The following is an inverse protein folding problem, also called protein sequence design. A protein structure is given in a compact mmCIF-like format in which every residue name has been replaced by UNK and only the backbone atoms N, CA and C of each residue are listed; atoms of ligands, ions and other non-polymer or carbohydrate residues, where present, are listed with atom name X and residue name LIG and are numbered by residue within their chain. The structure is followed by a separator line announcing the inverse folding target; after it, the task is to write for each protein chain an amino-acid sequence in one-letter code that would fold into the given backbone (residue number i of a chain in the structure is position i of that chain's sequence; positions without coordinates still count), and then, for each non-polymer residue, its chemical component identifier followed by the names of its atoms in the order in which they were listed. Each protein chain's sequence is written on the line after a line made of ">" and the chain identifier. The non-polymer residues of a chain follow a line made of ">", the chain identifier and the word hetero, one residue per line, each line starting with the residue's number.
data_IF_428289856636
#
_entry.id   IF_428289856636
#
_cell.length_a   1.000
_cell.length_b   1.000
_cell.length_c   1.000
_cell.angle_alpha   90.00
_cell.angle_beta   90.00
_cell.angle_gamma   90.00
#
_symmetry.space_group_name_H-M   'P 1'
#
loop_
_entity.id
_entity.type
_entity.pdbx_description
1 polymer ?
#
# COMPACT_ATOMS: atom_id res chain seq x y z
N UNK A 1 14.98 1.79 14.77
CA UNK A 1 14.75 2.59 13.76
C UNK A 1 13.68 3.71 13.69
N UNK A 2 13.15 5.02 14.07
CA UNK A 2 11.83 5.28 13.45
C UNK A 2 12.51 6.00 12.30
N UNK A 3 11.39 6.32 11.01
CA UNK A 3 12.22 6.90 10.26
C UNK A 3 12.16 8.62 10.71
N UNK A 4 13.32 9.48 10.77
CA UNK A 4 13.04 10.74 11.09
C UNK A 4 12.77 11.59 9.70
N UNK A 5 11.63 11.68 8.84
CA UNK A 5 11.20 12.17 8.43
C UNK A 5 9.72 12.72 9.05
N UNK A 6 9.52 14.02 8.98
CA UNK A 6 8.17 14.72 9.30
C UNK A 6 7.19 14.21 8.25
N UNK A 7 6.23 13.35 8.88
CA UNK A 7 5.02 12.76 8.71
C UNK A 7 4.58 13.85 7.76
N UNK A 8 4.17 13.40 6.50
CA UNK A 8 3.57 14.04 5.48
C UNK A 8 2.21 14.74 5.85
N UNK A 9 1.22 16.01 5.76
CA UNK A 9 0.20 16.37 6.10
C UNK A 9 -0.72 16.87 5.30
N UNK A 10 -0.43 15.66 4.07
CA UNK A 10 -1.59 15.74 3.00
C UNK A 10 -2.31 14.98 3.25
N UNK A 11 -3.74 15.00 3.05
CA UNK A 11 -4.53 14.28 3.21
C UNK A 11 -4.80 12.83 2.42
N UNK A 12 -4.97 11.42 2.97
CA UNK A 12 -4.96 10.14 2.21
C UNK A 12 -5.56 9.46 2.84
N UNK A 13 -6.15 8.61 2.26
CA UNK A 13 -6.82 6.73 2.96
C UNK A 13 -5.88 5.68 2.21
N UNK A 14 -4.99 4.79 3.09
CA UNK A 14 -4.38 3.84 2.52
C UNK A 14 -5.82 2.53 3.28
N UNK A 15 -5.88 2.26 2.23
CA UNK A 15 -6.20 0.64 2.56
C UNK A 15 -5.90 -0.55 1.75
N UNK A 16 -6.07 -1.49 3.14
CA UNK A 16 -4.99 -3.07 2.76
C UNK A 16 -5.85 -3.68 2.93
N UNK A 17 -5.32 -4.91 1.93
CA UNK A 17 -6.56 -6.31 1.93
C UNK A 17 -5.53 -7.10 2.66
N UNK A 18 -6.64 -7.72 3.75
CA UNK A 18 -6.24 -8.84 4.67
C UNK A 18 -6.57 -10.73 4.61
N UNK A 19 -7.06 -10.52 3.02
CA UNK A 19 -7.69 -11.80 2.93
C UNK A 19 -6.36 -12.50 2.17
N UNK A 20 -5.52 -11.43 1.33
CA UNK A 20 -4.19 -12.07 0.98
C UNK A 20 -3.13 -12.14 2.07
N UNK A 21 -3.36 -11.70 3.07
CA UNK A 21 -2.00 -12.01 4.18
C UNK A 21 -1.74 -13.01 4.06
N UNK A 22 -0.26 -13.54 4.36
CA UNK A 22 0.27 -14.29 4.86
C UNK A 22 0.96 -14.01 5.97
N UNK A 23 1.57 -15.16 7.15
CA UNK A 23 1.79 -15.47 8.23
C UNK A 23 3.18 -14.42 8.00
N UNK A 24 4.02 -14.27 7.35
CA UNK A 24 5.53 -13.13 7.15
C UNK A 24 4.61 -12.13 7.18
N UNK A 25 3.87 -11.82 7.03
CA UNK A 25 3.30 -9.72 7.05
C UNK A 25 2.47 -9.55 8.35
N UNK A 26 2.01 -10.87 9.44
CA UNK A 26 1.53 -10.35 10.50
C UNK A 26 1.39 -9.44 11.24
N UNK A 27 2.56 -8.26 11.14
CA UNK A 27 3.18 -7.16 11.43
C UNK A 27 2.65 -5.90 10.59
N UNK A 28 2.33 -6.51 9.47
CA UNK A 28 1.91 -4.97 8.61
C UNK A 28 0.69 -4.20 9.02
N UNK A 29 -0.43 -4.58 9.36
CA UNK A 29 -1.38 -4.04 9.87
C UNK A 29 -0.90 -2.77 11.14
N UNK A 30 -0.50 -3.73 12.20
CA UNK A 30 -0.31 -2.68 12.92
C UNK A 30 1.02 -1.53 12.88
N UNK A 31 2.26 -1.80 12.26
CA UNK A 31 3.28 -1.23 11.62
C UNK A 31 2.63 0.12 10.87
N UNK A 32 1.47 -0.18 9.58
CA UNK A 32 0.84 0.28 9.27
C UNK A 32 -0.01 1.45 9.79
N UNK A 33 -0.71 1.04 11.26
CA UNK A 33 -1.49 1.98 11.86
C UNK A 33 -0.89 3.17 12.94
N UNK A 34 0.32 2.43 13.28
CA UNK A 34 1.17 3.53 13.73
C UNK A 34 1.70 4.22 12.75
N UNK A 35 2.76 4.03 11.44
CA UNK A 35 2.81 5.19 10.37
C UNK A 35 1.95 5.97 10.12
N UNK A 36 0.91 5.78 10.06
CA UNK A 36 -0.18 6.32 9.01
C UNK A 36 -1.16 7.33 10.83
N UNK A 37 -1.23 6.65 11.89
CA UNK A 37 -1.48 7.55 12.97
C UNK A 37 -0.34 8.61 13.24
N UNK A 38 0.51 8.63 13.15
CA UNK A 38 1.32 9.65 12.94
C UNK A 38 1.08 10.68 12.30
N UNK A 39 0.40 10.53 10.88
CA UNK A 39 0.22 11.18 9.94
C UNK A 39 -0.87 11.98 10.02
N UNK A 40 -0.51 13.56 10.15
CA UNK A 40 -2.39 14.64 9.98
C UNK A 40 -3.44 13.52 8.91
N UNK A 41 -3.94 13.68 9.43
CA UNK A 41 -5.00 13.51 7.96
C UNK A 41 -5.13 12.15 7.37
N UNK A 42 -4.00 11.00 8.01
CA UNK A 42 -3.72 9.63 7.51
C UNK A 42 -4.94 8.58 7.65
N UNK A 43 -5.32 8.39 7.28
CA UNK A 43 -6.30 7.18 7.46
C UNK A 43 -6.24 5.55 7.05
N UNK A 44 -6.40 4.59 8.05
CA UNK A 44 -6.33 3.53 7.47
C UNK A 44 -7.78 2.55 7.38
N UNK A 45 -7.74 2.13 6.32
CA UNK A 45 -8.67 0.95 6.47
C UNK A 45 -8.62 -0.27 5.76
N UNK A 46 -8.98 -1.77 7.24
CA UNK A 46 -8.75 -2.25 6.81
C UNK A 46 -9.46 -3.10 6.16
N UNK A 47 -9.76 -3.73 4.73
CA UNK A 47 -10.98 -4.81 4.24
C UNK A 47 -10.33 -5.91 3.80
N UNK A 48 -11.13 -7.30 3.83
CA UNK A 48 -11.27 -8.45 3.20
C UNK A 48 -10.71 -8.48 1.94
N UNK A 49 -11.20 -7.89 0.94
CA UNK A 49 -10.32 -7.70 -0.10
C UNK A 49 -10.55 -6.59 -1.49
N UNK A 50 -9.45 -5.94 -1.41
CA UNK A 50 -9.54 -4.88 -2.59
C UNK A 50 -10.28 -5.06 -4.18
N UNK A 51 -10.14 -6.00 -4.61
CA UNK A 51 -10.22 -6.16 -6.32
C UNK A 51 -11.19 -7.06 -6.23
N UNK A 52 -11.86 -7.72 -5.22
CA UNK A 52 -13.05 -8.38 -5.02
C UNK A 52 -12.26 -10.38 -5.12
N UNK A 53 -13.28 -10.99 -4.50
CA UNK A 53 -12.34 -12.67 -4.20
C UNK A 53 -12.37 -13.37 -5.25
N UNK A 54 -12.81 -13.22 -6.38
CA UNK A 54 -12.32 -13.90 -7.87
C UNK A 54 -11.12 -12.89 -8.13
N UNK A 55 -10.33 -11.91 -8.23
CA UNK A 55 -9.36 -11.72 -8.57
C UNK A 55 -8.41 -11.64 -7.87
N UNK A 56 -8.47 -11.81 -6.52
CA UNK A 56 -7.24 -12.35 -5.57
C UNK A 56 -7.10 -13.86 -5.80
N UNK A 57 -8.11 -14.28 -5.99
CA UNK A 57 -7.84 -15.88 -6.06
C UNK A 57 -7.22 -16.47 -7.57
N UNK A 58 -7.28 -15.77 -8.19
CA UNK A 58 -6.67 -15.40 -10.14
C UNK A 58 -5.05 -15.46 -9.68
N UNK A 59 -4.51 -14.45 -8.60
CA UNK A 59 -3.27 -14.18 -8.29
C UNK A 59 -2.75 -16.25 -7.64
N UNK A 60 -2.24 -16.78 -8.64
CA UNK A 60 -1.65 -17.78 -7.82
C UNK A 60 0.06 -17.54 -6.76
N UNK A 61 -0.67 -17.52 -5.54
CA UNK A 61 0.36 -16.86 -4.71
C UNK A 61 1.72 -16.86 -4.75
N UNK A 62 1.76 -15.40 -5.07
CA UNK A 62 3.28 -14.60 -5.19
C UNK A 62 2.70 -13.73 -3.95
N UNK A 63 3.29 -14.19 -2.94
CA UNK A 63 3.38 -14.23 -1.20
C UNK A 63 3.35 -12.26 -1.21
N UNK A 64 2.64 -11.68 -1.34
CA UNK A 64 2.31 -10.37 -0.35
C UNK A 64 0.80 -9.21 -0.50
N UNK A 65 1.13 -8.57 0.05
CA UNK A 65 0.19 -7.94 0.52
C UNK A 65 -0.42 -6.48 -0.59
N UNK A 66 -1.51 -6.27 -1.08
CA UNK A 66 -1.38 -5.32 -1.42
C UNK A 66 -2.01 -4.18 -0.99
N UNK A 67 -1.94 -3.15 -1.39
CA UNK A 67 -2.28 -1.70 -0.58
C UNK A 67 -2.73 -0.85 -1.63
N UNK A 68 -3.85 0.30 -1.41
CA UNK A 68 -4.34 1.45 -2.32
C UNK A 68 -3.97 2.66 -1.39
N UNK A 69 -3.21 3.23 -1.82
CA UNK A 69 -3.39 4.76 -1.69
C UNK A 69 -4.37 5.58 -2.05
N UNK A 70 -5.21 6.37 -1.98
CA UNK A 70 -6.21 7.15 -2.38
C UNK A 70 -5.09 8.41 -1.80
N UNK A 71 -5.03 9.52 -2.26
CA UNK A 71 -4.85 10.89 -1.99
C UNK A 71 -6.38 11.80 -2.16
N UNK A 72 -6.39 12.59 -1.05
CA UNK A 72 -7.97 12.86 -0.99
C UNK A 72 -7.76 14.35 -0.33
N UNK A 73 -9.21 15.13 0.08
CA UNK A 73 -9.05 16.22 0.82
C UNK A 73 -9.43 15.71 1.80
N UNK A 74 -9.13 16.77 2.78
CA UNK A 74 -9.32 17.11 3.95
C UNK A 74 -11.09 16.69 4.49
N UNK A 75 -11.67 16.65 3.46
CA UNK A 75 -13.55 16.21 3.35
C UNK A 75 -13.59 15.05 2.66
N UNK A 76 -11.95 14.38 2.27
CA UNK A 76 -12.26 12.92 2.17
C UNK A 76 -12.49 12.52 0.36
N UNK A 77 -12.83 13.64 -0.30
CA UNK A 77 -12.90 13.74 -1.86
C UNK A 77 -11.74 13.02 -2.07
N UNK A 78 -11.64 12.00 -3.38
CA UNK A 78 -10.52 11.71 -3.84
C UNK A 78 -9.65 13.01 -4.92
N UNK A 79 -8.39 12.81 -4.54
CA UNK A 79 -8.00 13.76 -5.54
C UNK A 79 -7.24 12.92 -6.85
N UNK A 80 -7.72 12.57 -7.69
CA UNK A 80 -6.69 11.91 -8.92
C UNK A 80 -6.77 10.60 -8.35
N UNK A 81 -6.11 9.93 -9.60
CA UNK A 81 -6.35 8.19 -9.36
C UNK A 81 -5.34 7.56 -8.65
N UNK A 82 -6.04 6.61 -7.45
CA UNK A 82 -5.65 5.76 -6.72
C UNK A 82 -4.41 5.34 -6.69
N UNK A 83 -3.25 4.51 -6.29
CA UNK A 83 -2.25 4.27 -6.09
C UNK A 83 -1.68 2.84 -5.92
N UNK A 84 -1.73 2.04 -6.62
CA UNK A 84 -1.74 0.56 -6.16
C UNK A 84 0.06 0.08 -5.72
N UNK A 85 -0.03 -0.32 -4.48
CA UNK A 85 1.29 -0.45 -3.52
C UNK A 85 1.35 -2.25 -3.32
N UNK A 86 2.32 -2.31 -4.46
CA UNK A 86 2.93 -4.30 -3.80
C UNK A 86 3.02 -5.03 -5.02
N UNK A 87 3.57 -6.24 -4.85
CA UNK A 87 3.14 -7.19 -3.19
C UNK A 87 4.12 -6.47 -1.92
N UNK A 88 3.54 -6.58 -1.00
CA UNK A 88 4.67 -6.40 -0.52
C UNK A 88 4.78 -7.86 0.33
N UNK A 89 5.49 -8.34 0.61
CA UNK A 89 6.01 -9.50 1.24
C UNK A 89 7.02 -9.61 1.90
N UNK A 90 8.14 -8.80 2.00
CA UNK A 90 9.45 -8.65 3.25
C UNK A 90 9.21 -7.55 4.21
N UNK A 91 9.70 -7.11 5.01
CA UNK A 91 10.22 -6.05 5.87
C UNK A 91 10.74 -4.70 5.53
N UNK A 92 11.67 -5.49 4.44
CA UNK A 92 11.88 -4.24 3.94
C UNK A 92 11.09 -3.41 2.54
N UNK A 93 9.78 -4.55 2.16
CA UNK A 93 9.12 -4.05 1.06
C UNK A 93 7.63 -2.87 2.41
N UNK A 94 7.47 -3.39 3.29
CA UNK A 94 7.15 -3.01 4.22
C UNK A 94 7.40 -1.23 4.50
N UNK A 95 8.35 -1.30 4.45
CA UNK A 95 9.11 -0.21 5.10
C UNK A 95 9.56 0.76 3.94
N UNK A 96 9.99 0.24 2.54
CA UNK A 96 9.86 0.92 1.71
C UNK A 96 8.69 1.76 1.14
N UNK A 97 7.03 0.62 1.53
CA UNK A 97 5.91 1.44 1.39
C UNK A 97 5.58 2.60 2.22
N UNK A 98 6.38 2.68 3.67
CA UNK A 98 5.82 3.20 4.64
C UNK A 98 6.53 4.46 4.11
N UNK A 99 7.86 4.48 4.17
CA UNK A 99 8.59 5.69 3.49
C UNK A 99 8.27 6.70 2.61
N UNK A 100 7.81 5.96 1.53
CA UNK A 100 6.71 6.54 0.07
C UNK A 100 6.07 6.82 0.39
N UNK A 101 4.79 6.50 1.84
CA UNK A 101 3.70 6.85 2.17
C UNK A 101 3.38 8.02 2.63
N UNK A 102 4.53 8.35 3.98
CA UNK A 102 5.01 9.33 4.55
C UNK A 102 5.89 10.85 3.98
N UNK A 103 6.46 10.45 3.00
CA UNK A 103 7.07 11.10 1.95
C UNK A 103 5.45 12.48 1.47
N UNK A 104 4.91 11.85 1.05
CA UNK A 104 3.55 12.62 0.64
C UNK A 104 3.84 12.88 -1.26
N UNK A 105 4.55 12.79 -1.83
CA UNK A 105 5.16 13.34 -3.24
C UNK A 105 4.13 11.68 -3.90
N UNK A 106 3.94 11.13 -3.44
CA UNK A 106 3.25 9.66 -4.53
C UNK A 106 3.03 9.95 -5.76
N UNK A 107 4.30 10.03 -6.09
CA UNK A 107 3.87 9.76 -7.76
C UNK A 107 4.88 8.59 -8.12
N UNK A 108 4.21 7.44 -8.93
CA UNK A 108 4.76 6.40 -8.66
C UNK A 108 5.58 5.93 -9.35
N UNK A 109 6.21 6.79 -10.20
CA UNK A 109 7.84 6.97 -10.39
C UNK A 109 9.13 6.93 -9.14
N UNK A 110 8.15 7.01 -8.29
CA UNK A 110 9.08 7.53 -6.73
C UNK A 110 9.15 6.47 -6.09
N UNK A 111 7.79 5.17 -6.40
CA UNK A 111 7.93 3.92 -5.73
C UNK A 111 8.86 3.27 -6.09
N UNK A 112 9.71 2.19 -5.24
CA UNK A 112 10.33 0.99 -6.02
C UNK A 112 9.91 0.16 -6.99
N UNK A 113 10.53 -0.29 -8.45
CA UNK A 113 9.77 -0.43 -9.24
C UNK A 113 9.21 -2.11 -8.88
N UNK A 114 9.48 -3.02 -7.57
CA UNK A 114 9.17 -4.16 -7.02
C UNK A 114 8.02 -3.49 -6.66
N UNK A 115 7.32 -2.45 -5.80
CA UNK A 115 6.31 -2.27 -4.93
C UNK A 115 5.33 -1.33 -6.51
N UNK A 116 5.47 -1.58 -7.43
CA UNK A 116 4.47 -0.41 -8.36
C UNK A 116 3.82 -2.19 -9.10
N UNK A 117 2.54 -1.58 -8.38
CA UNK A 117 1.80 -2.94 -8.95
C UNK A 117 1.25 -3.00 -10.34
N UNK A 118 0.92 -1.97 -10.88
CA UNK A 118 0.82 -2.13 -12.69
C UNK A 118 2.08 -2.75 -13.06
N UNK A 119 3.77 -2.79 -13.02
CA UNK A 119 4.52 -3.02 -13.49
C UNK A 119 4.58 -4.51 -13.13
N UNK A 120 4.18 -5.04 -11.63
CA UNK A 120 3.68 -6.37 -11.26
C UNK A 120 3.15 -7.01 -12.37
N UNK A 121 1.68 -6.25 -11.93
CA UNK A 121 0.43 -7.27 -12.95
C UNK A 121 1.19 -7.21 -14.64
N UNK A 122 1.60 -6.30 -14.89
CA UNK A 122 1.92 -6.57 -16.72
C UNK A 122 2.97 -7.60 -16.45
N UNK A 123 4.42 -8.32 -15.60
CA UNK A 123 5.31 -8.97 -15.81
C UNK A 123 4.42 -10.60 -15.59
N UNK A 124 3.21 -10.49 -14.72
CA UNK A 124 3.07 -11.48 -14.09
C UNK A 124 1.79 -12.34 -15.65
N UNK A 125 1.13 -11.13 -16.58
CA UNK A 125 0.62 -11.66 -17.73
C UNK A 125 1.87 -11.96 -18.63
N UNK A 126 2.81 -11.70 -18.70
CA UNK A 126 3.92 -11.72 -19.45
C UNK A 126 4.64 -13.50 -19.11
N UNK A 127 4.19 -14.12 -17.83
CA UNK A 127 4.55 -15.18 -17.66
C UNK A 127 4.11 -16.08 -17.94
N UNK A 128 2.61 -16.02 -18.03
CA UNK A 128 1.52 -16.96 -19.06
C UNK A 128 1.43 -17.13 -20.49
#
# INVERSE_FOLDING_TARGET
>A
MKPDGCPTARPFTVAVCTGCTTSAVSSLVPTLAGVIGDCPHGVLVVTRCLLGGLTCATRRREHGVILMLQPCTADRRPIGPAKWIGPVATESDLRAACDWITDGSWHSQTLSPRLRADVNLTRAARRN
#
